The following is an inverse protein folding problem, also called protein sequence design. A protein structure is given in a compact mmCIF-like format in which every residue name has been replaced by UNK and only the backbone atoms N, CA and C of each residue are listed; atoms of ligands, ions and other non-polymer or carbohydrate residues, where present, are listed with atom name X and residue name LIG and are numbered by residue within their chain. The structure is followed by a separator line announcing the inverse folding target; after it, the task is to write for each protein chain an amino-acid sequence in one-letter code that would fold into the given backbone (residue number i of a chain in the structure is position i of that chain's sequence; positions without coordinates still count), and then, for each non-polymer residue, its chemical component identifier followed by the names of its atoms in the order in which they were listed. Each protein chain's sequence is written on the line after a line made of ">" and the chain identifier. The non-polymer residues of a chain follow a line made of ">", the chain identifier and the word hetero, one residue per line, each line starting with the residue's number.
data_IF_104468024729
#
_entry.id   IF_104468024729
#
_cell.length_a   1.000
_cell.length_b   1.000
_cell.length_c   1.000
_cell.angle_alpha   90.00
_cell.angle_beta   90.00
_cell.angle_gamma   90.00
#
_symmetry.space_group_name_H-M   'P 1'
#
loop_
_entity.id
_entity.type
_entity.pdbx_description
1 polymer ?
#
# COMPACT_ATOMS: atom_id res chain seq x y z
N UNK A 1 -36.93 37.67 -62.75
CA UNK A 1 -35.86 36.75 -62.48
C UNK A 1 -35.28 36.71 -61.76
N UNK A 2 -35.48 36.53 -60.92
CA UNK A 2 -34.82 35.86 -59.08
C UNK A 2 -33.98 35.08 -58.92
N UNK A 3 -32.76 35.16 -58.75
CA UNK A 3 -31.61 34.11 -58.21
C UNK A 3 -31.52 33.52 -56.77
N UNK A 4 -32.40 32.78 -56.91
CA UNK A 4 -32.46 31.96 -55.14
C UNK A 4 -31.05 31.50 -54.95
N UNK A 5 -30.21 32.12 -54.11
CA UNK A 5 -28.68 31.65 -53.63
C UNK A 5 -29.25 30.95 -52.16
N UNK A 6 -29.08 29.40 -52.44
CA UNK A 6 -29.73 28.56 -51.28
C UNK A 6 -27.69 28.65 -50.37
N UNK A 7 -27.68 29.14 -49.43
CA UNK A 7 -26.88 29.11 -48.31
C UNK A 7 -26.76 27.53 -47.63
N UNK A 8 -26.14 26.91 -48.26
CA UNK A 8 -26.13 25.37 -47.66
C UNK A 8 -24.76 25.81 -46.33
N UNK A 9 -25.68 25.76 -45.43
CA UNK A 9 -25.21 25.44 -43.93
C UNK A 9 -24.18 24.34 -44.30
N UNK A 10 -22.34 24.58 -43.80
CA UNK A 10 -21.73 23.34 -43.75
C UNK A 10 -21.59 23.46 -42.28
N UNK A 11 -22.33 22.33 -41.31
CA UNK A 11 -22.51 22.55 -40.41
C UNK A 11 -20.72 20.92 -40.12
N UNK A 12 -19.47 21.68 -39.94
CA UNK A 12 -18.40 20.78 -39.50
C UNK A 12 -19.12 20.55 -37.84
N UNK A 13 -19.07 19.07 -38.02
CA UNK A 13 -19.05 18.35 -36.92
C UNK A 13 -17.69 18.21 -36.34
N UNK A 14 -17.43 18.80 -35.50
CA UNK A 14 -15.68 18.68 -34.90
C UNK A 14 -16.23 17.54 -33.74
N UNK A 15 -15.96 16.43 -34.32
CA UNK A 15 -16.04 15.18 -33.44
C UNK A 15 -14.66 14.84 -32.83
N UNK A 16 -14.41 15.51 -31.34
CA UNK A 16 -13.60 15.90 -30.42
C UNK A 16 -13.56 14.59 -30.17
N UNK A 17 -12.31 13.40 -30.54
CA UNK A 17 -12.00 12.04 -30.16
C UNK A 17 -11.17 12.63 -28.41
N UNK A 18 -11.75 11.97 -27.93
CA UNK A 18 -11.22 12.13 -26.59
C UNK A 18 -10.67 10.61 -26.27
N UNK A 19 -9.83 10.63 -26.93
CA UNK A 19 -8.67 9.46 -26.45
C UNK A 19 -8.66 9.72 -24.79
N UNK A 20 -9.05 9.19 -23.93
CA UNK A 20 -9.07 8.70 -22.31
C UNK A 20 -8.12 7.27 -22.70
N UNK A 21 -6.68 8.16 -22.28
CA UNK A 21 -5.57 7.45 -21.83
C UNK A 21 -5.94 6.89 -20.63
N UNK A 22 -6.43 5.32 -20.87
CA UNK A 22 -6.29 4.89 -19.30
C UNK A 22 -4.84 4.77 -18.75
N UNK A 23 -4.43 5.24 -18.56
CA UNK A 23 -3.13 5.26 -17.18
C UNK A 23 -3.03 4.09 -16.32
N UNK A 24 -2.62 2.99 -17.38
CA UNK A 24 -2.81 1.74 -16.00
C UNK A 24 -1.73 2.03 -15.20
N UNK A 25 -2.02 2.63 -13.68
CA UNK A 25 -1.31 2.32 -12.72
C UNK A 25 -1.22 0.99 -12.59
N UNK A 26 0.01 0.94 -13.10
CA UNK A 26 0.99 0.06 -12.42
C UNK A 26 1.28 0.43 -10.63
N UNK A 27 0.90 -0.63 -9.96
CA UNK A 27 1.54 -0.46 -8.76
C UNK A 27 3.10 -0.39 -8.91
N UNK A 28 3.75 0.22 -8.02
CA UNK A 28 4.94 0.18 -7.78
C UNK A 28 5.73 0.65 -8.81
N UNK A 29 5.73 1.69 -9.89
CA UNK A 29 6.41 2.58 -9.94
C UNK A 29 7.14 3.79 -9.10
N UNK A 30 8.40 3.96 -9.25
CA UNK A 30 9.18 4.86 -7.64
C UNK A 30 7.96 6.21 -7.70
N UNK A 31 7.71 6.76 -8.31
CA UNK A 31 6.13 7.67 -7.63
C UNK A 31 5.47 7.07 -6.98
N UNK A 32 4.56 5.85 -6.89
CA UNK A 32 3.98 4.87 -5.78
C UNK A 32 4.60 4.77 -4.77
N UNK A 33 5.22 4.36 -4.71
CA UNK A 33 6.33 3.62 -3.88
C UNK A 33 6.90 4.91 -3.16
N UNK A 34 7.41 6.20 -3.49
CA UNK A 34 7.26 7.16 -2.53
C UNK A 34 6.73 7.77 -2.26
N UNK A 35 5.06 7.82 -2.83
CA UNK A 35 4.07 8.44 -2.10
C UNK A 35 3.40 7.94 -0.99
N UNK A 36 3.64 6.02 -1.56
CA UNK A 36 3.20 5.15 0.12
C UNK A 36 4.18 5.38 0.92
N UNK A 37 5.23 5.53 1.04
CA UNK A 37 6.31 5.54 2.32
C UNK A 37 6.31 6.95 3.15
N UNK A 38 6.33 8.44 1.99
CA UNK A 38 5.69 9.58 2.85
C UNK A 38 4.30 9.81 3.78
N UNK A 39 3.51 8.92 2.95
CA UNK A 39 2.35 8.72 3.89
C UNK A 39 2.25 8.26 4.99
N UNK A 40 2.88 6.97 4.52
CA UNK A 40 2.82 6.49 5.84
C UNK A 40 3.73 6.62 6.86
N UNK A 41 4.89 7.66 6.50
CA UNK A 41 6.09 8.17 7.56
C UNK A 41 4.87 9.23 8.54
N UNK A 42 4.51 9.81 7.41
CA UNK A 42 3.29 11.37 7.63
C UNK A 42 2.54 10.55 8.69
N UNK A 43 1.55 9.17 8.59
CA UNK A 43 0.71 8.60 9.83
C UNK A 43 1.09 8.37 10.58
N UNK A 44 2.85 7.82 10.85
CA UNK A 44 3.30 7.15 11.66
C UNK A 44 3.66 7.95 12.68
N UNK A 45 4.43 9.35 12.35
CA UNK A 45 4.99 10.23 13.26
C UNK A 45 3.68 10.97 13.75
N UNK A 46 2.53 11.04 13.08
CA UNK A 46 1.31 12.03 13.59
C UNK A 46 0.28 10.66 14.29
N UNK A 47 0.71 9.88 14.98
CA UNK A 47 -0.14 8.97 15.50
C UNK A 47 -1.33 8.32 14.98
N UNK A 48 -1.49 8.91 13.59
CA UNK A 48 -2.27 8.90 12.59
C UNK A 48 -2.79 7.19 12.80
N UNK A 49 -3.32 6.21 13.51
CA UNK A 49 -3.92 5.07 13.40
C UNK A 49 -4.84 4.63 12.55
N UNK A 50 -6.10 5.30 11.90
CA UNK A 50 -6.68 5.19 10.74
C UNK A 50 -5.88 5.53 9.59
N UNK A 51 -5.29 6.43 9.07
CA UNK A 51 -4.48 6.08 7.94
C UNK A 51 -3.27 5.00 8.16
N UNK A 52 -2.86 4.77 8.76
CA UNK A 52 -2.02 3.59 9.44
C UNK A 52 -2.38 2.26 9.06
N UNK A 53 -3.85 1.34 10.00
CA UNK A 53 -5.25 1.11 9.53
C UNK A 53 -5.44 0.98 8.08
N UNK A 54 -5.41 1.84 7.24
CA UNK A 54 -6.18 1.76 5.72
C UNK A 54 -5.19 1.05 4.93
N UNK A 55 -4.07 1.01 5.04
CA UNK A 55 -2.56 0.63 4.92
C UNK A 55 -2.77 -1.47 4.42
N UNK A 56 -3.67 -1.69 5.65
CA UNK A 56 -3.75 -3.37 5.92
C UNK A 56 -4.85 -3.88 4.89
N UNK A 57 -4.47 -4.90 4.36
CA UNK A 57 -5.26 -5.54 3.40
C UNK A 57 -5.99 -6.49 3.96
N UNK A 58 -7.46 -6.54 4.04
CA UNK A 58 -8.31 -6.87 5.14
C UNK A 58 -8.95 -8.19 4.60
N UNK A 59 -9.11 -7.92 3.27
CA UNK A 59 -9.88 -8.94 2.81
C UNK A 59 -9.29 -10.71 2.93
N UNK A 60 -10.16 -11.28 3.59
CA UNK A 60 -9.62 -12.80 3.75
C UNK A 60 -8.48 -13.01 5.03
N UNK A 61 -8.81 -11.72 5.69
CA UNK A 61 -7.49 -11.59 6.79
C UNK A 61 -8.16 -12.29 8.21
N UNK A 62 -7.73 -13.39 8.86
CA UNK A 62 -7.76 -13.63 10.18
C UNK A 62 -8.43 -12.63 11.02
N UNK A 63 -9.32 -12.60 11.82
CA UNK A 63 -9.57 -11.82 12.72
C UNK A 63 -8.95 -11.32 13.99
N UNK A 64 -8.59 -12.73 14.36
CA UNK A 64 -7.43 -12.16 15.52
C UNK A 64 -5.64 -11.67 14.78
N UNK A 65 -5.92 -12.10 13.93
CA UNK A 65 -4.62 -11.64 13.45
C UNK A 65 -4.50 -10.50 13.16
N UNK A 66 -5.66 -9.76 12.25
CA UNK A 66 -5.91 -8.64 11.82
C UNK A 66 -6.03 -7.71 13.39
N UNK A 67 -6.26 -7.88 14.50
CA UNK A 67 -6.65 -7.13 15.57
C UNK A 67 -5.13 -7.06 16.13
N UNK A 68 -4.02 -8.07 16.05
CA UNK A 68 -3.06 -8.20 16.03
C UNK A 68 -1.97 -6.92 15.36
N UNK A 69 -2.11 -6.79 14.20
CA UNK A 69 -1.56 -5.76 12.77
C UNK A 69 -2.14 -4.61 13.40
N UNK A 70 -2.83 -4.37 13.90
CA UNK A 70 -3.91 -3.11 14.24
C UNK A 70 -3.08 -2.72 15.67
N UNK A 71 -2.81 -3.15 16.51
CA UNK A 71 -2.38 -3.15 17.82
C UNK A 71 -0.83 -2.57 17.43
N UNK A 72 -0.31 -3.67 16.95
CA UNK A 72 1.53 -3.38 16.65
C UNK A 72 1.64 -1.79 15.88
N UNK A 73 0.55 -1.53 14.55
CA UNK A 73 1.03 -0.12 14.07
C UNK A 73 0.48 1.07 14.90
N UNK A 74 -0.53 0.66 15.92
CA UNK A 74 -1.15 1.84 16.58
C UNK A 74 -0.08 1.94 18.23
N UNK A 75 1.16 0.81 18.57
CA UNK A 75 1.80 0.87 19.43
C UNK A 75 3.14 1.60 19.38
N UNK A 76 3.69 1.15 18.15
CA UNK A 76 4.76 1.48 17.68
C UNK A 76 4.80 2.91 16.71
N UNK A 77 3.34 3.86 16.67
CA UNK A 77 3.30 4.84 16.38
C UNK A 77 3.43 5.95 16.89
N UNK A 78 4.23 7.19 16.65
CA UNK A 78 4.52 8.82 17.12
C UNK A 78 5.79 8.55 17.64
N UNK A 79 6.40 7.21 17.00
CA UNK A 79 8.15 7.91 16.97
C UNK A 79 8.37 8.12 16.03
N UNK A 80 9.69 8.78 16.39
CA UNK A 80 10.13 9.57 14.66
C UNK A 80 11.12 8.50 13.78
N UNK A 81 10.36 8.61 12.91
CA UNK A 81 11.02 7.63 11.73
C UNK A 81 12.51 8.43 10.86
N UNK A 82 13.49 7.53 11.33
CA UNK A 82 15.08 8.03 11.53
C UNK A 82 15.04 7.10 9.67
N UNK A 83 14.51 6.22 9.14
CA UNK A 83 14.63 5.83 7.72
C UNK A 83 13.79 4.58 7.45
N UNK A 84 12.83 4.65 6.11
CA UNK A 84 11.98 4.44 5.78
C UNK A 84 12.15 3.81 4.31
N UNK A 85 12.06 2.60 3.64
CA UNK A 85 12.67 1.71 2.45
C UNK A 85 11.63 1.21 2.20
N UNK A 86 11.43 1.17 0.93
CA UNK A 86 10.78 -0.10 0.08
C UNK A 86 11.73 -1.13 -0.53
N UNK A 87 11.96 -2.81 -0.34
CA UNK A 87 12.67 -3.05 -1.31
C UNK A 87 12.42 -4.22 -1.75
N UNK A 88 12.95 -4.83 -3.02
CA UNK A 88 12.10 -6.13 -3.85
C UNK A 88 13.04 -6.99 -2.45
N UNK A 89 12.16 -7.76 -2.93
CA UNK A 89 12.32 -9.38 -1.54
C UNK A 89 13.44 -9.89 -2.59
N UNK A 90 14.33 -10.65 -1.31
CA UNK A 90 15.22 -11.79 -1.60
C UNK A 90 14.32 -12.21 -1.75
N UNK A 91 15.39 -14.11 -1.99
CA UNK A 91 14.67 -15.23 -2.84
C UNK A 91 14.48 -15.90 -1.06
N UNK A 92 14.83 -15.36 -0.16
CA UNK A 92 14.31 -15.99 1.78
C UNK A 92 13.01 -14.97 1.95
N UNK A 93 13.48 -14.18 1.74
CA UNK A 93 12.15 -13.05 1.96
C UNK A 93 10.79 -13.74 0.89
N UNK A 94 11.01 -14.19 0.01
CA UNK A 94 10.10 -14.61 -0.76
C UNK A 94 9.48 -15.80 -0.45
N UNK A 95 10.91 -16.95 0.04
CA UNK A 95 10.34 -17.89 0.56
C UNK A 95 9.30 -17.58 2.08
N UNK A 96 9.91 -17.18 2.53
CA UNK A 96 9.33 -17.15 4.44
C UNK A 96 7.71 -16.58 3.96
N UNK A 97 7.55 -15.71 2.99
CA UNK A 97 6.07 -15.41 2.49
C UNK A 97 5.75 -15.87 2.18
N UNK A 98 5.59 -17.23 1.24
CA UNK A 98 5.10 -18.28 1.04
C UNK A 98 5.07 -19.05 2.28
N UNK A 99 5.66 -19.69 3.03
CA UNK A 99 5.74 -20.36 4.03
C UNK A 99 4.33 -20.19 5.04
N UNK A 100 3.44 -21.31 5.65
CA UNK A 100 2.30 -21.50 6.48
C UNK A 100 2.77 -20.57 7.72
N UNK A 101 2.25 -19.75 8.41
CA UNK A 101 2.64 -19.53 9.83
C UNK A 101 1.79 -19.89 10.69
N UNK A 102 1.94 -20.19 11.69
CA UNK A 102 1.08 -20.96 12.97
C UNK A 102 0.12 -19.94 13.23
N UNK A 103 -1.44 -19.87 13.97
CA UNK A 103 -2.06 -18.74 14.07
C UNK A 103 -1.85 -19.23 15.21
N UNK A 104 -1.97 -17.52 16.44
CA UNK A 104 -2.10 -18.01 17.74
C UNK A 104 -3.57 -18.03 18.31
N UNK A 105 -4.81 -18.72 17.39
CA UNK A 105 -5.78 -19.49 17.87
C UNK A 105 -5.83 -20.88 17.25
N UNK A 106 -4.63 -21.62 16.71
CA UNK A 106 -4.65 -22.89 16.10
C UNK A 106 -4.71 -23.05 14.94
N UNK A 107 -4.33 -23.71 14.53
CA UNK A 107 -4.21 -24.20 12.51
C UNK A 107 -3.22 -23.58 12.09
N UNK A 108 -2.89 -22.79 10.49
CA UNK A 108 -2.66 -22.41 9.75
C UNK A 108 -3.06 -21.01 9.00
N UNK A 109 -2.02 -19.94 9.07
CA UNK A 109 -2.10 -19.13 7.94
C UNK A 109 -1.58 -18.61 7.08
N UNK A 110 -1.74 -17.91 6.25
CA UNK A 110 -1.13 -17.59 4.98
C UNK A 110 -0.98 -16.40 4.56
N UNK A 111 -0.38 -15.94 4.00
CA UNK A 111 -0.39 -14.33 3.34
C UNK A 111 -1.20 -14.16 3.12
N UNK A 112 -2.56 -13.52 2.58
CA UNK A 112 -3.62 -13.10 2.01
C UNK A 112 -3.73 -12.36 0.28
N UNK A 113 -2.22 -12.11 -0.05
CA UNK A 113 -1.68 -11.65 -1.11
C UNK A 113 -0.18 -12.05 -0.89
N UNK A 114 -0.23 -12.63 -2.49
CA UNK A 114 1.81 -12.56 -2.53
C UNK A 114 2.56 -11.01 -2.60
N UNK A 115 3.30 -11.22 -1.53
CA UNK A 115 4.52 -9.23 -1.56
C UNK A 115 4.77 -9.79 -2.89
N UNK A 116 5.21 -8.53 -3.26
CA UNK A 116 6.09 -8.37 -4.28
C UNK A 116 7.22 -7.06 -3.50
N UNK A 117 7.21 -6.56 -2.47
CA UNK A 117 8.21 -5.83 -1.99
C UNK A 117 8.38 -6.08 -0.17
N UNK A 118 9.31 -5.42 0.35
CA UNK A 118 9.37 -5.64 2.15
C UNK A 118 9.02 -4.06 2.26
N UNK A 119 8.83 -3.75 3.40
CA UNK A 119 9.05 -2.61 4.18
C UNK A 119 9.70 -2.56 5.26
N UNK A 120 11.25 -1.63 5.64
CA UNK A 120 11.99 -1.61 6.31
C UNK A 120 11.52 0.37 6.78
N UNK A 121 11.25 -0.22 8.20
CA UNK A 121 11.06 0.79 9.27
C UNK A 121 12.06 0.65 10.38
N UNK A 122 13.09 1.85 10.38
CA UNK A 122 13.74 2.26 11.66
C UNK A 122 13.59 3.56 11.97
N UNK A 123 12.82 3.25 13.57
CA UNK A 123 12.53 4.36 14.29
C UNK A 123 13.72 4.84 15.80
N UNK A 124 13.74 6.14 15.43
CA UNK A 124 14.86 6.46 16.96
C UNK A 124 13.53 6.84 17.96
N UNK A 125 13.88 6.45 19.29
CA UNK A 125 13.41 6.70 20.01
C UNK A 125 14.01 7.11 21.49
N UNK A 126 14.19 8.50 22.10
CA UNK A 126 14.55 8.89 22.75
C UNK A 126 14.38 9.21 23.97
N UNK A 127 15.02 8.82 25.45
CA UNK A 127 14.11 9.24 26.53
C UNK A 127 15.37 9.32 27.44
N UNK A 128 14.53 9.76 28.87
CA UNK A 128 15.80 9.72 29.89
C UNK A 128 16.94 9.51 30.34
N UNK A 129 17.06 7.99 29.74
CA UNK A 129 18.03 7.11 29.73
C UNK A 129 19.01 6.48 28.24
N UNK A 130 18.65 7.60 27.64
CA UNK A 130 19.50 7.30 26.26
C UNK A 130 18.67 7.31 25.14
N UNK A 131 19.29 6.99 23.88
CA UNK A 131 18.35 6.53 22.54
C UNK A 131 18.40 5.17 21.90
N UNK A 132 17.49 5.01 21.75
CA UNK A 132 17.36 3.65 21.49
C UNK A 132 16.76 3.44 20.10
N UNK A 133 17.21 2.60 18.93
CA UNK A 133 16.77 2.51 17.20
C UNK A 133 15.89 0.96 17.13
N UNK A 134 14.90 0.94 17.26
CA UNK A 134 13.96 -0.56 16.66
C UNK A 134 14.06 -0.65 15.15
N UNK A 135 13.68 -1.43 14.38
CA UNK A 135 13.56 -1.68 13.18
C UNK A 135 12.59 -2.76 12.79
N UNK A 136 11.75 -2.65 11.88
CA UNK A 136 10.65 -3.69 11.50
C UNK A 136 10.64 -3.43 10.43
N UNK A 137 9.99 -4.80 9.99
CA UNK A 137 9.76 -5.08 8.34
C UNK A 137 8.46 -5.57 8.02
N UNK A 138 7.49 -4.95 7.52
CA UNK A 138 6.56 -5.76 6.88
C UNK A 138 6.80 -6.50 5.36
N UNK A 139 5.96 -7.22 4.73
CA UNK A 139 5.56 -7.66 3.66
C UNK A 139 4.45 -6.66 2.94
N UNK A 140 4.80 -6.25 1.49
CA UNK A 140 3.77 -5.23 1.08
C UNK A 140 3.58 -6.10 -0.32
N UNK A 141 2.15 -5.85 -0.81
CA UNK A 141 1.74 -6.45 -2.19
C UNK A 141 1.55 -5.71 -2.89
N UNK A 142 0.67 -5.79 -3.96
CA UNK A 142 -0.18 -4.96 -4.90
C UNK A 142 -1.52 -5.18 -5.09
N UNK A 143 -2.43 -5.01 -4.32
CA UNK A 143 -3.76 -4.70 -5.04
C UNK A 143 -4.26 -3.85 -5.69
N UNK A 144 -4.98 -3.92 -6.67
CA UNK A 144 -5.98 -2.97 -7.36
C UNK A 144 -5.30 -1.17 -7.41
N UNK A 145 -3.84 -1.36 -8.10
CA UNK A 145 -3.14 -0.49 -8.29
C UNK A 145 -2.42 0.75 -7.10
N UNK A 146 -2.68 -0.35 -5.75
CA UNK A 146 -2.35 0.16 -4.73
C UNK A 146 -1.40 -0.89 -3.81
N UNK A 147 -0.40 -0.25 -3.05
CA UNK A 147 0.16 -0.42 -2.09
C UNK A 147 -0.09 -1.01 -0.82
N UNK A 148 0.03 -2.24 -0.46
CA UNK A 148 -1.29 -2.91 0.76
C UNK A 148 0.25 -3.76 1.76
N UNK A 149 -0.37 -3.69 2.79
CA UNK A 149 0.16 -4.59 3.79
C UNK A 149 -0.60 -6.09 4.16
N UNK A 150 -0.45 -7.10 3.22
CA UNK A 150 -1.47 -8.52 3.65
C UNK A 150 -1.03 -8.57 4.68
N UNK A 151 -2.82 -8.84 5.25
CA UNK A 151 -2.29 -9.69 6.29
C UNK A 151 -2.98 -10.89 6.89
N UNK A 152 -2.26 -11.94 7.44
CA UNK A 152 -2.40 -13.33 7.04
C UNK A 152 -4.10 -14.16 7.17
N UNK A 153 -4.39 -14.51 6.71
CA UNK A 153 -6.03 -15.24 6.60
C UNK A 153 -5.52 -17.01 6.76
N UNK A 154 -7.19 -17.58 6.82
CA UNK A 154 -6.41 -19.07 6.32
C UNK A 154 -5.70 -19.75 4.98
N UNK A 155 -5.25 -20.62 5.63
CA UNK A 155 -4.65 -21.07 3.90
C UNK A 155 -5.33 -21.29 3.21
N UNK A 156 -5.44 -21.18 1.92
CA UNK A 156 -6.73 -21.70 0.96
C UNK A 156 -6.13 -23.63 0.21
#
# INVERSE_FOLDING_TARGET
>A
MAFVINRMKIQILLCALITTVSVLLLAGTPAQEKAFTDKYKTAFEAKDTATLESFLYTQGADPEILGFYKMMQSSDAGGKISKIELVDLTPEDAKKAATPMDSPTGGKVCLTLKPTKKLIIATETKDENGSSTSKSENFIAEKDGKLVIPVPGPCK
#
